data_IF_028042097378
#
_entry.id   IF_028042097378
#
_cell.length_a   1.000
_cell.length_b   1.000
_cell.length_c   1.000
_cell.angle_alpha   90.00
_cell.angle_beta   90.00
_cell.angle_gamma   90.00
#
_symmetry.space_group_name_H-M   'P 1'
#
loop_
_entity.id
_entity.type
_entity.pdbx_description
1 polymer ?
#
# COMPACT_ATOMS: atom_id res chain seq x y z
N UNK A 1 -11.50 -14.85 -1.01
CA UNK A 1 -10.57 -14.11 -1.31
C UNK A 1 -10.84 -12.67 -1.70
N UNK A 2 -11.60 -12.97 -3.41
CA UNK A 2 -12.56 -11.51 -3.56
C UNK A 2 -13.12 -10.58 -2.80
N UNK A 3 -13.71 -11.30 -1.76
CA UNK A 3 -14.80 -10.40 -1.36
C UNK A 3 -13.50 -9.86 0.09
N UNK A 4 -12.71 -10.85 0.22
CA UNK A 4 -11.80 -10.16 1.25
C UNK A 4 -11.25 -8.63 0.87
N UNK A 5 -10.63 -8.82 -0.49
CA UNK A 5 -9.99 -7.51 -1.00
C UNK A 5 -11.55 -6.57 -1.31
N UNK A 6 -12.43 -6.52 -1.51
CA UNK A 6 -13.95 -5.54 -1.74
C UNK A 6 -14.07 -5.31 -0.49
N UNK A 7 -14.02 -5.65 0.68
CA UNK A 7 -14.60 -5.56 1.89
C UNK A 7 -13.16 -4.46 2.64
N UNK A 8 -11.98 -4.58 2.53
CA UNK A 8 -10.56 -3.58 2.31
C UNK A 8 -11.15 -2.43 1.89
N UNK A 9 -11.37 -2.38 0.74
CA UNK A 9 -11.31 -1.47 -0.25
C UNK A 9 -12.22 -0.80 0.25
N UNK A 10 -13.50 -0.93 1.01
CA UNK A 10 -14.74 -0.57 0.86
C UNK A 10 -14.31 0.52 2.91
N UNK A 11 -13.89 -0.73 3.28
CA UNK A 11 -12.87 0.08 4.73
C UNK A 11 -12.49 1.48 4.27
N UNK A 12 -11.66 1.26 3.83
CA UNK A 12 -10.49 2.11 3.36
C UNK A 12 -11.03 3.68 2.57
N UNK A 13 -12.46 3.34 1.44
CA UNK A 13 -12.86 4.10 1.71
C UNK A 13 -14.34 5.10 2.35
N UNK A 14 -14.25 3.91 3.43
CA UNK A 14 -15.07 4.47 4.42
C UNK A 14 -14.35 5.50 5.50
N UNK A 15 -12.94 5.58 5.14
CA UNK A 15 -12.04 6.58 6.30
C UNK A 15 -11.54 5.13 7.02
N UNK A 16 -11.94 3.96 7.61
CA UNK A 16 -12.07 2.98 8.98
C UNK A 16 -10.56 2.29 8.69
N UNK A 17 -9.45 3.25 8.48
CA UNK A 17 -8.24 2.63 8.17
C UNK A 17 -7.53 1.33 9.07
N UNK A 18 -7.97 2.12 10.23
CA UNK A 18 -7.74 0.46 11.80
C UNK A 18 -7.96 -0.63 11.05
N UNK A 19 -9.12 -0.26 10.91
CA UNK A 19 -9.93 -1.86 10.53
C UNK A 19 -9.44 -3.02 9.21
N UNK A 20 -9.44 -1.70 8.21
CA UNK A 20 -8.67 -2.52 6.95
C UNK A 20 -7.33 -3.04 7.43
N UNK A 21 -6.45 -2.33 7.84
CA UNK A 21 -5.24 -2.70 8.31
C UNK A 21 -5.13 -4.02 8.86
N UNK A 22 -6.46 -4.57 10.40
CA UNK A 22 -6.44 -5.66 10.76
C UNK A 22 -6.93 -6.99 10.23
N UNK A 23 -7.48 -6.50 8.94
CA UNK A 23 -8.00 -7.35 8.32
C UNK A 23 -7.29 -7.83 7.18
N UNK A 24 -6.26 -7.17 6.62
CA UNK A 24 -5.33 -7.24 5.32
C UNK A 24 -4.02 -8.07 6.32
N UNK A 25 -3.48 -8.01 7.61
CA UNK A 25 -2.99 -8.56 8.50
C UNK A 25 -3.15 -9.92 8.68
N UNK A 26 -4.34 -9.95 9.18
CA UNK A 26 -4.66 -11.48 9.55
C UNK A 26 -4.66 -12.29 8.36
N UNK A 27 -5.20 -11.62 7.27
CA UNK A 27 -5.10 -12.42 5.54
C UNK A 27 -3.34 -12.54 5.46
N UNK A 28 -2.66 -12.18 5.56
CA UNK A 28 -1.57 -11.92 5.08
C UNK A 28 -0.71 -13.17 5.96
N UNK A 29 -1.11 -13.20 7.37
CA UNK A 29 -0.83 -14.52 7.78
C UNK A 29 -1.03 -15.69 7.41
N UNK A 30 -2.43 -16.00 6.87
CA UNK A 30 -2.31 -17.01 5.87
C UNK A 30 -2.17 -17.08 4.63
N UNK A 31 -2.00 -16.13 4.07
CA UNK A 31 -1.22 -16.18 2.57
C UNK A 31 -0.46 -14.98 2.09
N UNK A 32 0.75 -15.08 2.70
CA UNK A 32 2.10 -14.11 2.89
C UNK A 32 2.33 -13.36 1.72
N UNK A 33 1.99 -14.36 0.46
CA UNK A 33 2.80 -13.85 -1.18
C UNK A 33 1.86 -13.46 -1.75
N UNK A 34 0.40 -12.49 -1.29
CA UNK A 34 -0.93 -11.80 -2.24
C UNK A 34 -0.40 -10.86 -2.54
N UNK A 35 -0.44 -10.44 -3.84
CA UNK A 35 0.11 -9.26 -4.31
C UNK A 35 -0.62 -7.97 -4.08
N UNK A 36 -2.27 -8.69 -3.97
CA UNK A 36 -3.52 -7.93 -4.16
C UNK A 36 -3.19 -7.24 -2.59
N UNK A 37 -3.16 -8.18 -1.57
CA UNK A 37 -3.35 -7.51 -0.17
C UNK A 37 -1.96 -7.08 0.08
N UNK A 38 -1.22 -7.23 -0.28
CA UNK A 38 0.42 -6.49 -0.25
C UNK A 38 0.20 -4.91 -1.32
N UNK A 39 -0.49 -4.77 -2.24
CA UNK A 39 -0.97 -3.79 -2.82
C UNK A 39 -1.79 -2.79 -1.62
N UNK A 40 -3.33 -3.34 -0.68
CA UNK A 40 -3.70 -2.88 -0.13
C UNK A 40 -3.36 -2.40 1.08
N UNK A 41 -2.11 -2.87 1.54
CA UNK A 41 -1.37 -2.67 2.91
C UNK A 41 -0.54 -1.53 2.29
N UNK A 42 0.21 -1.06 1.00
CA UNK A 42 0.74 0.03 0.85
C UNK A 42 -0.19 1.17 0.75
N UNK A 43 -1.78 0.78 0.05
CA UNK A 43 -2.67 2.08 0.07
C UNK A 43 -2.78 2.69 1.45
N UNK A 44 -3.02 1.25 2.92
CA UNK A 44 -3.15 1.72 4.17
C UNK A 44 -1.92 2.63 4.87
N UNK A 45 -0.73 2.48 4.04
CA UNK A 45 0.31 2.89 4.56
C UNK A 45 0.44 4.40 4.04
N UNK A 46 -0.07 4.33 2.57
CA UNK A 46 -0.03 5.77 2.07
C UNK A 46 -0.93 6.91 2.51
N UNK A 47 -2.20 6.00 2.99
CA UNK A 47 -3.44 6.92 3.63
C UNK A 47 -2.74 7.36 5.33
N UNK A 48 -1.96 6.84 5.64
CA UNK A 48 -0.80 7.13 7.14
C UNK A 48 0.32 7.74 6.96
N UNK A 49 0.15 8.31 5.85
CA UNK A 49 1.80 9.01 5.68
C UNK A 49 2.97 8.30 5.82
N UNK A 50 2.87 7.28 5.81
CA UNK A 50 3.70 6.26 6.03
C UNK A 50 4.38 5.82 4.66
N UNK A 51 4.95 6.26 4.59
CA UNK A 51 5.40 6.54 3.00
C UNK A 51 6.78 5.62 2.40
N UNK A 52 7.65 5.33 4.30
CA UNK A 52 8.34 3.94 3.62
C UNK A 52 7.87 2.45 3.96
N UNK A 53 6.79 2.25 4.68
CA UNK A 53 6.00 1.34 4.92
C UNK A 53 5.24 1.01 3.81
N UNK A 54 4.59 1.99 2.97
CA UNK A 54 3.83 1.72 1.31
C UNK A 54 4.87 1.52 0.34
N UNK A 55 6.20 2.05 0.37
CA UNK A 55 7.09 1.58 -0.50
C UNK A 55 7.48 -0.06 -0.63
N UNK A 56 7.58 0.15 1.18
CA UNK A 56 8.24 -1.70 0.87
C UNK A 56 6.64 -2.50 0.26
N UNK A 57 5.78 -2.43 0.96
CA UNK A 57 4.50 -3.48 0.50
C UNK A 57 4.21 -3.00 -0.99
N UNK A 58 4.25 -1.94 -1.81
CA UNK A 58 4.22 -1.82 -2.86
C UNK A 58 5.24 -2.56 -3.52
N UNK A 59 6.46 -2.40 -2.98
CA UNK A 59 7.64 -3.25 -3.97
C UNK A 59 7.17 -4.80 -3.47
N UNK A 60 7.12 -5.07 -2.80
CA UNK A 60 6.48 -6.55 -2.99
C UNK A 60 5.59 -7.07 -3.68
N UNK A 61 4.56 -5.97 -4.07
CA UNK A 61 3.46 -6.64 -4.75
C UNK A 61 4.19 -7.06 -6.20
N UNK A 62 4.98 -5.70 -6.38
CA UNK A 62 5.14 -5.91 -8.15
C UNK A 62 6.01 -7.00 -8.03
N UNK A 63 7.34 -7.03 -7.17
CA UNK A 63 7.67 -8.46 -6.98
C UNK A 63 6.98 -9.66 -7.69
N UNK A 64 6.02 -9.53 -6.80
CA UNK A 64 5.00 -11.03 -7.17
C UNK A 64 4.24 -10.92 -8.07
N UNK A 65 3.50 -9.79 -8.76
CA UNK A 65 2.70 -9.11 -9.92
C UNK A 65 3.25 -8.28 -10.37
N UNK A 66 4.16 -7.73 -11.57
CA UNK A 66 4.72 -7.17 -12.61
C UNK A 66 3.53 -5.99 -12.80
N UNK A 67 2.64 -6.83 -13.19
CA UNK A 67 1.05 -5.67 -13.80
C UNK A 67 0.32 -5.31 -12.55
N UNK A 68 0.73 -5.58 -11.47
CA UNK A 68 -0.08 -5.02 -10.09
C UNK A 68 -0.04 -3.70 -10.15
N UNK A 69 -1.29 -2.99 -9.90
CA UNK A 69 -1.77 -1.45 -9.84
C UNK A 69 -0.52 -1.05 -8.80
N UNK A 70 0.00 -1.61 -8.25
CA UNK A 70 1.63 -1.23 -6.89
C UNK A 70 2.22 -0.31 -7.91
N UNK A 71 3.10 -1.15 -9.12
CA UNK A 71 3.62 -0.30 -9.97
C UNK A 71 3.11 1.90 -9.63
N UNK A 72 2.23 2.15 -10.03
CA UNK A 72 1.56 3.51 -10.73
C UNK A 72 1.77 4.00 -8.89
N UNK A 73 1.29 3.00 -7.92
CA UNK A 73 1.18 3.62 -6.24
C UNK A 73 2.55 4.25 -5.89
N UNK A 74 3.68 3.05 -6.37
CA UNK A 74 4.98 2.87 -6.06
C UNK A 74 5.26 4.72 -6.49
N UNK A 75 4.95 4.73 -7.71
CA UNK A 75 5.82 5.95 -8.52
C UNK A 75 5.43 7.04 -7.91
N UNK A 76 3.97 6.98 -7.49
CA UNK A 76 3.41 8.36 -7.03
C UNK A 76 3.92 8.47 -5.76
N UNK A 77 4.52 7.59 -4.88
CA UNK A 77 4.83 7.91 -3.43
C UNK A 77 6.73 8.65 -3.54
N UNK A 78 7.23 7.71 -4.74
CA UNK A 78 8.55 8.10 -5.30
C UNK A 78 8.88 10.18 -5.52
N UNK A 79 7.61 9.80 -6.41
CA UNK A 79 7.57 11.48 -7.05
C UNK A 79 7.16 12.03 -5.41
N UNK A 80 6.61 12.12 -4.83
CA UNK A 80 6.10 12.65 -3.07
C UNK A 80 7.30 12.82 -2.55
N UNK A 81 8.34 11.48 -2.34
CA UNK A 81 9.95 11.82 -1.54
C UNK A 81 10.48 12.45 -2.28
N UNK A 82 10.58 12.74 -3.54
CA UNK A 82 11.32 13.42 -4.73
C UNK A 82 11.49 15.00 -4.48
N UNK A 83 9.80 15.54 -4.37
CA UNK A 83 9.43 16.71 -3.76
C UNK A 83 10.07 17.06 -2.25
N UNK A 84 9.94 16.31 -1.66
CA UNK A 84 10.26 16.67 0.35
C UNK A 84 11.72 17.02 0.26
N UNK A 85 12.62 15.89 -0.90
CA UNK A 85 14.16 15.98 -0.76
C UNK A 85 14.38 16.91 -1.39
N UNK A 86 13.94 17.51 -2.72
CA UNK A 86 14.43 18.44 -3.47
C UNK A 86 14.37 19.87 -2.50
N UNK A 87 13.19 20.14 -1.68
CA UNK A 87 12.63 21.18 -1.21
C UNK A 87 14.01 21.43 0.53
N UNK A 88 13.93 19.95 1.11
CA UNK A 88 15.10 19.70 1.97
C UNK A 88 16.49 20.06 1.55
N UNK A 89 17.19 19.53 0.31
CA UNK A 89 18.47 19.97 -0.40
C UNK A 89 18.58 20.91 -0.88
N UNK A 90 17.61 21.64 -1.08
CA UNK A 90 17.62 22.83 -1.77
C UNK A 90 17.31 24.24 -0.94
N UNK A 91 17.83 24.99 -0.09
CA UNK A 91 17.77 26.36 0.62
C UNK A 91 17.44 27.34 -0.21
#
# INVERSE_FOLDING_TARGET
MQQTYDTVRQLLEAGKTAEAERLVLQELEVVPNDATLLYLQGRIGAKRADWQGALNAFNRAVQLDPDSPAREARQAIEEILAFYHKDYYNP
#
